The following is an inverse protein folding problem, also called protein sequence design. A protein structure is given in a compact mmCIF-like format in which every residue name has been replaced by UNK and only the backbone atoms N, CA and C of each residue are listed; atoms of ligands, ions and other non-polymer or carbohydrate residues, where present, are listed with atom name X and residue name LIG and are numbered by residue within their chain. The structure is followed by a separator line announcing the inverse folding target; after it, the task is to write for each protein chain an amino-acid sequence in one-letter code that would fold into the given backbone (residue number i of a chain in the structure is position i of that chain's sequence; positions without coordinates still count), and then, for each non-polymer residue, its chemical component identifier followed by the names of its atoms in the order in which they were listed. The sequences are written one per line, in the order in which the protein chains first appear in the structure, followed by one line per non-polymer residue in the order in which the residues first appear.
data_IF_998478435139
#
_entry.id   IF_998478435139
#
_cell.length_a   1.000
_cell.length_b   1.000
_cell.length_c   1.000
_cell.angle_alpha   90.00
_cell.angle_beta   90.00
_cell.angle_gamma   90.00
#
_symmetry.space_group_name_H-M   'P 1'
#
loop_
_entity.id
_entity.type
_entity.pdbx_description
1 polymer ?
#
# COMPACT_ATOMS: atom_id res chain seq x y z
N UNK A 1 55.55 -11.60 25.48
CA UNK A 1 55.34 -11.02 23.83
C UNK A 1 53.52 -11.12 24.20
N UNK A 2 53.20 -10.07 24.07
CA UNK A 2 51.84 -9.21 24.15
C UNK A 2 52.00 -9.05 22.50
N UNK A 3 50.84 -9.55 21.50
CA UNK A 3 50.77 -9.21 20.22
C UNK A 3 49.91 -8.18 20.27
N UNK A 4 50.00 -7.09 20.56
CA UNK A 4 49.47 -6.26 19.68
C UNK A 4 49.06 -6.35 18.00
N UNK A 5 47.62 -6.47 18.03
CA UNK A 5 46.85 -6.29 17.06
C UNK A 5 46.09 -4.87 17.01
N UNK A 6 47.14 -4.18 16.17
CA UNK A 6 46.49 -2.67 15.87
C UNK A 6 47.68 -2.40 14.79
N UNK A 7 46.65 -2.69 13.69
CA UNK A 7 46.59 -1.85 12.59
C UNK A 7 46.38 -2.43 11.19
N UNK A 8 46.09 -1.87 10.49
CA UNK A 8 45.35 -1.04 9.91
C UNK A 8 44.47 -0.99 8.60
N UNK A 9 43.65 -0.67 8.67
CA UNK A 9 42.76 -0.84 7.36
C UNK A 9 42.96 0.60 7.33
N UNK A 10 43.46 1.70 6.51
CA UNK A 10 43.93 2.86 6.15
C UNK A 10 42.27 3.40 6.25
N UNK A 11 42.30 4.54 6.63
CA UNK A 11 41.01 5.54 7.15
C UNK A 11 40.50 5.46 5.34
N UNK A 12 41.12 5.68 4.40
CA UNK A 12 40.87 5.72 2.84
C UNK A 12 40.24 4.16 2.49
N UNK A 13 40.70 3.63 2.79
CA UNK A 13 39.88 2.18 2.85
C UNK A 13 38.41 1.78 3.72
N UNK A 14 38.53 2.44 4.80
CA UNK A 14 37.14 2.43 5.19
C UNK A 14 36.45 3.43 4.91
N UNK A 15 37.05 4.40 4.39
CA UNK A 15 36.10 5.07 3.64
C UNK A 15 35.18 4.86 2.55
N UNK A 16 36.36 4.54 1.64
CA UNK A 16 35.59 4.04 0.20
C UNK A 16 34.62 2.66 0.61
N UNK A 17 34.83 1.52 1.08
CA UNK A 17 34.26 0.97 1.48
C UNK A 17 32.67 0.99 2.26
N UNK A 18 32.71 2.07 2.99
CA UNK A 18 31.53 2.86 3.61
C UNK A 18 30.55 3.49 2.45
N UNK A 19 31.89 3.93 1.34
CA UNK A 19 31.05 4.98 0.12
C UNK A 19 30.24 3.72 -0.82
N UNK A 20 30.71 2.31 -0.79
CA UNK A 20 30.09 1.60 -1.36
C UNK A 20 28.89 0.61 -1.26
N UNK A 21 29.06 0.59 0.39
CA UNK A 21 27.95 -0.29 0.86
C UNK A 21 26.86 0.87 0.83
N UNK A 22 26.93 2.53 1.16
CA UNK A 22 25.99 3.03 0.88
C UNK A 22 25.51 3.60 -0.80
N UNK A 23 26.34 3.64 -1.16
CA UNK A 23 25.89 3.19 -2.68
C UNK A 23 24.95 2.15 -3.08
N UNK A 24 25.17 0.88 -2.65
CA UNK A 24 24.67 -0.23 -3.00
C UNK A 24 23.29 -0.61 -2.36
N UNK A 25 23.54 0.10 -0.60
CA UNK A 25 22.24 0.52 -0.12
C UNK A 25 21.42 1.27 -0.83
N UNK A 26 22.18 2.23 -1.14
CA UNK A 26 20.43 3.72 -2.15
C UNK A 26 20.18 3.19 -3.01
N UNK A 27 21.24 2.38 -4.23
CA UNK A 27 20.39 1.59 -5.49
C UNK A 27 19.77 0.79 -4.94
N UNK A 28 19.92 -0.01 -3.84
CA UNK A 28 18.50 -1.31 -3.73
C UNK A 28 17.58 -0.24 -2.89
N UNK A 29 17.66 0.64 -2.17
CA UNK A 29 16.31 1.32 -1.75
C UNK A 29 15.73 2.09 -2.86
N UNK A 30 16.06 2.63 -4.34
CA UNK A 30 16.19 3.03 -4.88
C UNK A 30 15.05 2.16 -6.16
N UNK A 31 15.46 0.93 -6.73
CA UNK A 31 15.42 0.28 -7.53
C UNK A 31 14.36 -1.11 -7.09
N UNK A 32 14.51 -1.37 -6.25
CA UNK A 32 13.78 -2.95 -5.45
C UNK A 32 12.38 -1.91 -5.49
N UNK A 33 11.57 -3.40 -6.39
CA UNK A 33 9.70 -2.69 -6.29
C UNK A 33 9.23 -3.84 -5.61
N UNK A 34 8.22 -3.61 -4.71
CA UNK A 34 7.40 -4.34 -3.71
C UNK A 34 6.26 -3.91 -4.06
N UNK A 35 5.19 -4.46 -3.20
CA UNK A 35 3.94 -5.14 -3.45
C UNK A 35 3.55 -3.81 -2.56
N UNK A 36 4.39 -3.40 -1.42
CA UNK A 36 3.81 -2.14 -1.37
C UNK A 36 3.93 -0.47 -1.71
N UNK A 37 4.92 -0.29 -3.18
CA UNK A 37 4.71 0.11 -3.83
C UNK A 37 3.58 0.04 -4.85
N UNK A 38 2.91 -0.68 -4.94
CA UNK A 38 1.38 -0.49 -5.88
C UNK A 38 0.52 -0.41 -4.96
N UNK A 39 0.58 -0.13 -3.74
CA UNK A 39 -0.39 0.51 -2.55
C UNK A 39 0.04 1.88 -2.63
N UNK A 40 1.11 2.40 -2.54
CA UNK A 40 1.42 3.54 -2.53
C UNK A 40 1.34 4.59 -3.78
N UNK A 41 1.53 3.52 -5.06
CA UNK A 41 1.11 4.41 -6.38
C UNK A 41 -0.33 4.27 -6.52
N UNK A 42 -1.44 3.84 -5.79
CA UNK A 42 -2.60 3.76 -5.64
C UNK A 42 -3.50 4.97 -4.42
N UNK A 43 -2.34 5.50 -3.74
CA UNK A 43 -2.39 6.35 -3.06
C UNK A 43 -3.15 5.72 -1.70
N UNK A 44 -3.35 4.23 -1.27
CA UNK A 44 -3.62 3.60 -0.21
C UNK A 44 -2.39 3.55 0.98
N UNK A 45 -2.95 3.49 1.80
CA UNK A 45 -2.13 3.75 3.52
C UNK A 45 -1.60 2.94 4.07
N UNK A 46 -2.63 1.13 4.03
CA UNK A 46 -2.40 0.29 5.04
C UNK A 46 -3.38 -0.76 4.17
N UNK A 47 -2.21 -1.87 4.45
CA UNK A 47 -2.41 -3.67 3.81
C UNK A 47 -4.21 -4.04 5.08
N UNK A 48 -4.70 -4.32 4.09
CA UNK A 48 -6.08 -4.75 4.80
C UNK A 48 -6.52 -6.58 5.52
N UNK A 49 -5.68 -6.35 6.90
CA UNK A 49 -4.93 -7.56 7.07
C UNK A 49 -6.55 -7.75 7.97
N UNK A 50 -7.63 -8.87 7.62
CA UNK A 50 -8.23 -8.94 8.65
C UNK A 50 -9.73 -8.82 8.05
N UNK A 51 -9.96 -7.52 7.23
CA UNK A 51 -10.84 -6.59 6.05
C UNK A 51 -10.97 -7.25 5.00
N UNK A 52 -10.61 -8.63 4.59
CA UNK A 52 -10.51 -9.20 3.53
C UNK A 52 -11.60 -8.95 1.93
N UNK A 53 -12.93 -8.38 2.84
CA UNK A 53 -13.96 -8.26 1.74
C UNK A 53 -14.06 -6.76 1.55
N UNK A 54 -13.58 -5.54 2.53
CA UNK A 54 -13.70 -4.72 2.16
C UNK A 54 -13.30 -3.78 0.76
N UNK A 55 -14.59 -3.28 0.02
CA UNK A 55 -14.34 -2.32 -0.80
C UNK A 55 -14.69 -0.89 -0.54
N UNK A 56 -14.43 0.00 -1.68
CA UNK A 56 -14.50 1.45 -1.63
C UNK A 56 -15.81 1.25 -1.14
N UNK A 57 -16.38 2.06 0.00
CA UNK A 57 -17.81 2.96 0.85
C UNK A 57 -17.96 2.05 1.88
N UNK A 58 -16.99 0.76 2.01
CA UNK A 58 -17.57 0.10 3.41
C UNK A 58 -17.17 0.33 4.26
N UNK A 59 -17.88 0.19 5.63
CA UNK A 59 -17.37 0.66 7.19
C UNK A 59 -16.54 -0.53 7.44
N UNK A 60 -15.60 -0.12 8.29
CA UNK A 60 -14.27 -1.07 8.96
C UNK A 60 -14.45 -1.23 10.05
N UNK A 61 -14.29 -1.56 10.92
CA UNK A 61 -14.07 -1.68 12.43
C UNK A 61 -12.45 -1.80 12.52
N UNK A 62 -11.86 -1.12 13.65
CA UNK A 62 -10.62 -0.87 13.51
C UNK A 62 -10.32 -1.46 15.13
N UNK A 63 -9.53 -2.23 15.40
CA UNK A 63 -9.06 -2.77 16.90
C UNK A 63 -8.35 -1.59 17.78
N UNK A 64 -8.33 -1.32 19.07
CA UNK A 64 -7.60 -0.22 20.09
C UNK A 64 -6.21 -0.27 19.68
N UNK A 65 -5.25 -1.53 19.25
CA UNK A 65 -4.30 -1.62 19.16
C UNK A 65 -4.18 -1.55 17.51
N UNK A 66 -4.61 -1.22 16.30
CA UNK A 66 -4.36 -1.00 15.14
C UNK A 66 -4.36 -2.32 14.14
N UNK A 67 -4.08 -3.20 14.84
CA UNK A 67 -3.53 -4.26 14.39
C UNK A 67 -4.95 -5.33 13.31
N UNK A 68 -5.77 -5.42 14.23
CA UNK A 68 -6.99 -6.17 13.06
C UNK A 68 -8.33 -5.26 12.93
N UNK A 69 -8.78 -5.33 11.81
CA UNK A 69 -9.64 -4.79 11.05
C UNK A 69 -10.75 -5.99 10.37
N UNK A 70 -12.00 -5.15 10.21
CA UNK A 70 -12.90 -5.91 10.30
C UNK A 70 -14.25 -5.58 9.54
N UNK A 71 -14.55 -5.80 8.34
CA UNK A 71 -15.94 -5.22 7.87
C UNK A 71 -17.26 -5.32 8.66
N UNK A 72 -17.78 -4.71 8.75
CA UNK A 72 -18.72 -4.08 10.01
C UNK A 72 -20.11 -4.12 8.88
N UNK A 73 -20.10 -3.22 7.92
CA UNK A 73 -21.04 -2.75 7.14
C UNK A 73 -20.69 -3.35 5.71
N UNK A 74 -20.98 -3.84 4.40
CA UNK A 74 -21.02 -3.87 3.31
C UNK A 74 -21.86 -3.58 2.40
N UNK A 75 -21.67 -2.48 1.68
CA UNK A 75 -22.67 -1.62 0.70
C UNK A 75 -22.48 -2.34 -0.62
N UNK A 76 -23.63 -2.28 -1.77
CA UNK A 76 -23.48 -2.57 -2.57
C UNK A 76 -23.86 -0.90 -3.29
N UNK A 77 -22.64 -0.27 -3.50
CA UNK A 77 -23.48 1.20 -4.28
C UNK A 77 -23.11 0.97 -5.86
N UNK A 78 -24.11 2.24 -6.25
CA UNK A 78 -23.74 2.38 -7.39
C UNK A 78 -22.44 2.85 -7.96
N UNK A 79 -22.43 2.89 -9.59
CA UNK A 79 -20.65 3.09 -10.10
C UNK A 79 -21.02 4.49 -10.33
N UNK A 80 -22.20 5.40 -10.17
CA UNK A 80 -21.80 7.11 -9.69
C UNK A 80 -21.57 7.51 -8.27
N UNK A 81 -21.00 6.38 -7.75
CA UNK A 81 -20.82 6.69 -5.95
C UNK A 81 -19.71 6.19 -5.76
N UNK A 82 -19.14 4.75 -6.46
CA UNK A 82 -17.86 4.17 -6.50
C UNK A 82 -17.32 3.70 -7.76
N UNK A 83 -16.11 4.32 -7.99
CA UNK A 83 -15.62 3.61 -9.12
C UNK A 83 -15.09 2.51 -9.31
N UNK A 84 -14.92 2.19 -10.43
CA UNK A 84 -14.04 0.67 -10.34
C UNK A 84 -13.40 0.40 -11.30
N UNK A 85 -12.34 0.25 -10.95
CA UNK A 85 -11.31 -0.05 -12.17
C UNK A 85 -10.84 -1.81 -12.82
N UNK A 86 -10.93 -2.84 -13.71
CA UNK A 86 -9.71 -3.69 -13.58
C UNK A 86 -8.81 -3.15 -13.29
N UNK A 87 -7.66 -4.02 -12.78
CA UNK A 87 -6.52 -3.71 -13.02
C UNK A 87 -5.92 -5.53 -13.87
N UNK A 88 -5.18 -5.17 -14.70
CA UNK A 88 -4.43 -6.26 -15.13
C UNK A 88 -3.02 -5.44 -15.70
N UNK A 89 -1.91 -5.44 -15.25
CA UNK A 89 -0.89 -4.44 -14.94
C UNK A 89 0.42 -4.66 -14.96
N UNK A 90 1.68 -4.25 -15.14
CA UNK A 90 2.85 -4.88 -14.80
C UNK A 90 3.73 -3.28 -13.77
N UNK A 91 3.94 -3.45 -12.98
CA UNK A 91 4.71 -1.97 -12.36
C UNK A 91 6.02 -2.44 -12.40
N UNK A 92 6.66 -0.92 -12.66
CA UNK A 92 8.05 -0.79 -13.22
C UNK A 92 8.57 0.34 -12.58
N UNK A 93 10.13 -0.01 -12.20
CA UNK A 93 10.63 0.86 -11.65
C UNK A 93 11.68 1.45 -12.71
N UNK A 94 11.19 2.90 -13.24
CA UNK A 94 12.09 3.53 -14.32
C UNK A 94 13.19 4.30 -13.66
N UNK A 95 13.47 4.36 -12.72
CA UNK A 95 14.97 4.85 -12.33
C UNK A 95 16.27 4.90 -13.60
N UNK A 96 16.18 3.56 -14.22
CA UNK A 96 17.10 3.30 -15.43
C UNK A 96 16.57 4.04 -16.48
N UNK A 97 15.37 4.44 -16.65
CA UNK A 97 15.42 5.12 -18.13
C UNK A 97 15.29 6.88 -17.73
N UNK A 98 14.97 7.55 -16.41
CA UNK A 98 15.20 8.67 -15.60
C UNK A 98 16.48 8.92 -15.98
N UNK A 99 17.40 7.98 -15.39
CA UNK A 99 19.11 8.57 -15.44
C UNK A 99 19.59 7.75 -15.67
N UNK A 100 19.77 7.72 -17.61
CA UNK A 100 20.58 7.09 -18.18
C UNK A 100 21.96 6.40 -18.11
N UNK A 101 22.61 7.32 -16.98
CA UNK A 101 24.18 7.22 -16.36
C UNK A 101 24.11 6.63 -15.07
N UNK A 102 23.20 6.40 -14.55
CA UNK A 102 23.10 5.26 -13.43
C UNK A 102 23.52 4.29 -13.55
N UNK A 103 22.27 3.30 -14.66
CA UNK A 103 22.93 2.31 -14.91
C UNK A 103 24.64 2.02 -14.74
N UNK A 104 25.10 3.04 -15.89
CA UNK A 104 26.40 2.82 -16.14
C UNK A 104 27.55 2.59 -15.24
N UNK A 105 27.26 3.46 -14.11
CA UNK A 105 27.85 4.07 -12.81
C UNK A 105 27.65 2.59 -11.92
N UNK A 106 26.60 1.92 -12.19
CA UNK A 106 26.06 1.15 -11.52
C UNK A 106 26.50 -0.23 -11.75
N UNK A 107 26.99 -0.14 -13.09
CA UNK A 107 27.92 -1.42 -14.27
C UNK A 107 29.25 -1.61 -14.09
N UNK A 108 29.84 -0.41 -13.75
CA UNK A 108 31.60 0.19 -13.38
C UNK A 108 31.57 -0.45 -11.64
N UNK A 109 30.28 -0.33 -11.00
CA UNK A 109 30.77 -0.56 -9.61
C UNK A 109 30.21 -1.58 -9.49
N UNK A 110 29.45 -2.88 -9.93
CA UNK A 110 29.43 -4.20 -10.11
C UNK A 110 30.49 -5.26 -11.19
N UNK A 111 31.47 -4.40 -11.63
CA UNK A 111 32.11 -5.29 -11.79
C UNK A 111 33.50 -5.66 -10.86
N UNK A 112 32.99 -5.22 -9.52
CA UNK A 112 33.81 -5.95 -8.27
C UNK A 112 32.83 -6.63 -7.32
N UNK A 113 31.35 -6.86 -7.79
CA UNK A 113 30.73 -7.75 -7.06
C UNK A 113 29.98 -8.39 -8.15
N UNK A 114 29.86 -9.96 -8.70
CA UNK A 114 28.95 -10.70 -9.55
C UNK A 114 27.68 -10.52 -8.66
N UNK A 115 27.03 -10.07 -9.70
CA UNK A 115 25.61 -10.74 -8.54
C UNK A 115 24.71 -11.43 -10.21
N UNK A 116 24.78 -12.71 -10.01
CA UNK A 116 24.07 -13.75 -10.38
C UNK A 116 22.31 -13.46 -9.85
N UNK A 117 21.14 -12.96 -10.71
CA UNK A 117 20.25 -13.20 -10.60
C UNK A 117 19.36 -12.73 -12.08
N UNK A 118 19.04 -13.78 -12.64
CA UNK A 118 18.02 -13.17 -13.89
C UNK A 118 16.63 -12.95 -13.70
N UNK A 119 16.61 -12.87 -12.57
CA UNK A 119 14.77 -12.07 -12.50
C UNK A 119 15.28 -10.87 -12.26
N UNK A 120 14.06 -9.99 -13.17
CA UNK A 120 14.25 -8.43 -13.20
C UNK A 120 13.51 -7.79 -12.11
N UNK A 121 14.08 -7.65 -10.70
CA UNK A 121 13.97 -6.78 -10.02
C UNK A 121 13.65 -5.74 -9.51
N UNK A 122 13.31 -5.37 -10.85
CA UNK A 122 12.31 -4.04 -11.22
C UNK A 122 10.95 -3.44 -11.64
N UNK A 123 10.37 -5.05 -11.68
CA UNK A 123 8.98 -5.33 -12.18
C UNK A 123 8.23 -6.59 -11.37
N UNK A 124 6.88 -5.69 -11.05
CA UNK A 124 6.12 -6.71 -10.18
C UNK A 124 4.60 -6.36 -11.21
N UNK A 125 3.69 -8.18 -11.52
CA UNK A 125 2.78 -7.85 -12.15
C UNK A 125 2.29 -8.16 -10.96
N UNK A 126 0.45 -7.73 -11.29
CA UNK A 126 -0.81 -7.46 -10.37
C UNK A 126 -1.91 -7.29 -11.32
N UNK A 127 -2.88 -8.45 -11.12
CA UNK A 127 -4.20 -8.69 -11.42
C UNK A 127 -5.10 -8.24 -10.49
N UNK A 128 -6.06 -7.35 -10.86
CA UNK A 128 -7.07 -7.30 -9.55
C UNK A 128 -8.03 -6.22 -9.86
N UNK A 129 -8.78 -5.32 -8.85
CA UNK A 129 -9.45 -4.43 -9.04
C UNK A 129 -9.29 -3.34 -8.19
N UNK A 130 -9.56 -2.16 -8.30
CA UNK A 130 -9.02 -1.01 -7.69
C UNK A 130 -10.91 -0.22 -8.02
N UNK A 131 -10.94 0.27 -6.65
CA UNK A 131 -12.70 1.05 -6.11
C UNK A 131 -11.88 1.98 -5.25
N UNK A 132 -12.90 3.36 -5.93
CA UNK A 132 -12.42 4.83 -4.80
C UNK A 132 -13.81 5.23 -5.45
N UNK A 133 -14.27 5.60 -4.08
CA UNK A 133 -15.34 6.22 -3.44
C UNK A 133 -15.34 7.52 -3.90
N UNK A 134 -16.35 8.65 -4.51
CA UNK A 134 -16.54 9.65 -5.02
C UNK A 134 -16.05 10.63 -3.56
N UNK A 135 -16.82 10.37 -2.61
CA UNK A 135 -16.72 10.79 -1.29
C UNK A 135 -17.15 10.25 -0.06
N UNK A 136 -16.64 10.37 0.97
CA UNK A 136 -16.75 9.47 2.51
C UNK A 136 -18.49 9.88 2.57
N UNK A 137 -19.08 11.13 2.30
CA UNK A 137 -20.58 11.06 2.71
C UNK A 137 -21.37 10.74 1.88
N UNK A 138 -20.99 9.96 0.53
CA UNK A 138 -21.79 9.84 -0.88
C UNK A 138 -22.44 8.21 0.05
N UNK A 139 -22.05 7.56 0.90
CA UNK A 139 -21.86 6.42 1.59
C UNK A 139 -23.42 6.72 2.73
N UNK A 140 -23.79 7.93 3.12
CA UNK A 140 -24.85 8.05 4.39
C UNK A 140 -25.85 7.54 3.69
N UNK A 141 -26.62 7.62 2.79
CA UNK A 141 -27.62 7.69 1.92
C UNK A 141 -27.96 5.55 2.03
N UNK A 142 -26.88 4.74 2.21
CA UNK A 142 -26.91 3.83 2.25
C UNK A 142 -26.66 2.92 3.96
N UNK A 143 -26.36 3.77 5.00
CA UNK A 143 -26.57 3.86 6.04
C UNK A 143 -27.92 3.56 6.76
N UNK A 144 -27.84 1.94 6.88
CA UNK A 144 -28.90 0.99 7.60
C UNK A 144 -28.94 1.77 9.16
N UNK A 145 -30.04 1.67 9.87
CA UNK A 145 -30.17 1.26 11.32
C UNK A 145 -29.19 0.35 12.38
N UNK A 146 -29.48 -0.69 10.83
CA UNK A 146 -28.56 -1.79 11.67
C UNK A 146 -27.15 -1.75 11.87
N UNK A 147 -26.67 -1.14 10.33
CA UNK A 147 -25.15 -0.83 10.59
C UNK A 147 -24.91 0.50 11.62
N UNK A 148 -25.28 1.21 11.73
CA UNK A 148 -25.17 2.44 12.42
C UNK A 148 -25.02 1.83 14.47
N UNK A 149 -26.66 0.88 14.74
CA UNK A 149 -26.22 -0.14 15.88
C UNK A 149 -25.02 -1.10 15.83
N UNK A 150 -24.59 -1.41 15.28
CA UNK A 150 -22.76 -2.37 15.09
C UNK A 150 -22.18 -1.18 15.07
N UNK A 151 -22.00 -0.28 14.49
CA UNK A 151 -21.13 0.90 14.71
C UNK A 151 -21.05 1.14 15.97
N UNK A 152 -22.09 1.64 16.60
CA UNK A 152 -22.42 1.95 18.28
C UNK A 152 -21.92 0.60 19.09
N UNK A 153 -22.11 -0.13 19.07
CA UNK A 153 -21.74 -1.67 19.93
C UNK A 153 -19.87 -1.63 19.79
N UNK A 154 -19.54 -1.26 18.24
CA UNK A 154 -18.19 -1.36 18.48
C UNK A 154 -17.27 -0.44 18.83
N UNK A 155 -17.54 0.93 18.58
CA UNK A 155 -17.27 2.16 19.59
C UNK A 155 -17.14 1.88 20.79
N UNK A 156 -18.34 1.43 21.48
CA UNK A 156 -18.16 0.95 22.47
C UNK A 156 -17.64 -0.30 23.16
N UNK A 157 -16.56 -0.86 22.26
CA UNK A 157 -15.23 -1.61 22.61
C UNK A 157 -14.49 -1.10 22.11
N UNK A 158 -14.16 0.36 22.23
CA UNK A 158 -12.95 1.09 21.97
C UNK A 158 -12.21 1.11 19.82
N UNK A 159 -13.30 0.05 19.36
CA UNK A 159 -12.96 0.18 17.96
C UNK A 159 -13.44 1.16 16.97
N UNK A 160 -12.60 1.71 16.25
CA UNK A 160 -12.62 3.02 15.56
C UNK A 160 -13.41 2.48 14.23
N UNK A 161 -14.37 3.14 14.05
CA UNK A 161 -15.40 2.68 13.14
C UNK A 161 -14.80 3.85 11.42
N UNK A 162 -14.76 3.04 10.52
CA UNK A 162 -14.18 3.97 9.63
C UNK A 162 -14.72 3.59 8.18
N UNK A 163 -14.76 4.49 7.53
CA UNK A 163 -15.17 4.06 6.42
C UNK A 163 -14.17 4.28 5.00
N UNK A 164 -13.84 3.02 4.16
CA UNK A 164 -12.76 2.90 2.99
C UNK A 164 -13.04 3.68 2.00
N UNK A 165 -12.05 4.49 1.13
CA UNK A 165 -12.57 5.40 0.52
C UNK A 165 -11.96 4.90 -0.91
N UNK A 166 -10.67 3.94 -0.57
CA UNK A 166 -10.51 2.89 -1.60
C UNK A 166 -10.42 2.28 -1.43
N UNK A 167 -9.76 0.71 -2.05
CA UNK A 167 -9.95 -0.39 -2.03
C UNK A 167 -8.87 -1.25 -3.32
N UNK A 168 -8.09 -1.76 -2.87
CA UNK A 168 -7.69 -2.74 -3.89
C UNK A 168 -7.42 -4.16 -3.71
N UNK A 169 -8.38 -4.65 -4.55
CA UNK A 169 -8.08 -6.17 -4.41
C UNK A 169 -7.86 -7.26 -5.23
N UNK A 170 -7.48 -8.26 -4.98
CA UNK A 170 -6.62 -9.72 -6.03
C UNK A 170 -7.88 -10.14 -6.59
N UNK A 171 -7.29 -10.30 -7.83
CA UNK A 171 -8.26 -10.92 -9.25
C UNK A 171 -8.86 -12.57 -8.11
N UNK A 172 -7.56 -13.22 -8.01
CA UNK A 172 -7.74 -15.10 -7.72
C UNK A 172 -9.25 -15.03 -6.71
N UNK A 173 -9.63 -14.27 -5.08
CA UNK A 173 -9.98 -14.52 -4.66
C UNK A 173 -10.67 -13.08 -4.19
N UNK A 174 -10.51 -11.71 -4.86
CA UNK A 174 -11.80 -10.95 -4.56
C UNK A 174 -10.90 -10.19 -2.78
N UNK A 175 -10.05 -10.80 -2.27
CA UNK A 175 -9.54 -9.97 -1.52
C UNK A 175 -9.06 -8.80 -1.31
N UNK A 176 -9.62 -7.90 -0.43
CA UNK A 176 -8.97 -6.73 0.05
C UNK A 176 -7.32 -6.54 0.15
N UNK A 177 -6.43 -6.26 -0.27
CA UNK A 177 -5.09 -6.34 0.10
C UNK A 177 -4.50 -4.76 0.37
N UNK A 178 -5.35 -3.43 -0.03
CA UNK A 178 -5.21 -2.72 0.87
C UNK A 178 -6.33 -1.70 0.61
N UNK A 179 -6.09 -0.32 1.83
CA UNK A 179 -7.47 0.29 1.94
C UNK A 179 -6.88 1.36 1.69
N UNK A 180 -7.59 2.55 1.62
CA UNK A 180 -7.35 3.99 2.23
C UNK A 180 -8.54 4.23 3.10
N UNK A 181 -8.58 4.54 3.98
CA UNK A 181 -9.59 5.40 5.32
C UNK A 181 -10.36 6.99 5.00
N UNK A 182 -11.29 7.19 4.90
CA UNK A 182 -11.40 8.36 5.28
C UNK A 182 -10.95 9.23 6.54
N UNK A 183 -10.16 10.20 6.41
CA UNK A 183 -9.95 10.67 7.55
C UNK A 183 -10.26 10.84 8.99
N UNK A 184 -11.10 11.16 9.13
CA UNK A 184 -12.28 10.52 10.36
C UNK A 184 -12.50 9.40 11.01
N UNK A 185 -13.21 8.94 11.47
CA UNK A 185 -13.71 7.90 12.00
C UNK A 185 -15.54 8.43 12.10
N UNK A 186 -16.44 7.20 11.48
CA UNK A 186 -17.35 7.95 11.58
C UNK A 186 -17.89 8.21 12.90
N UNK A 187 -18.67 8.87 12.94
CA UNK A 187 -19.53 9.33 13.82
C UNK A 187 -21.19 8.60 14.39
N UNK A 188 -21.09 8.38 15.08
CA UNK A 188 -22.97 8.29 15.90
C UNK A 188 -23.22 8.91 17.23
N UNK A 189 -24.34 9.44 17.14
CA UNK A 189 -25.22 10.56 17.61
C UNK A 189 -25.74 9.41 18.63
N UNK A 190 -25.64 10.12 19.55
CA UNK A 190 -25.94 9.71 21.67
C UNK A 190 -27.40 9.25 21.13
N UNK A 191 -28.36 9.81 20.52
CA UNK A 191 -29.61 9.21 19.91
C UNK A 191 -29.92 7.64 19.25
N UNK A 192 -28.94 7.62 18.83
CA UNK A 192 -28.80 6.36 17.77
C UNK A 192 -28.27 5.07 18.71
N UNK A 193 -27.12 5.43 20.03
CA UNK A 193 -27.57 4.88 20.97
C UNK A 193 -28.74 4.16 21.84
N UNK A 194 -28.96 5.24 22.01
CA UNK A 194 -30.16 4.87 22.98
C UNK A 194 -31.16 3.98 22.10
N UNK A 195 -31.53 4.50 20.89
CA UNK A 195 -32.39 4.08 19.98
C UNK A 195 -31.80 2.01 19.61
N UNK A 196 -30.64 2.27 19.79
CA UNK A 196 -29.85 1.00 19.61
C UNK A 196 -30.16 -0.04 20.92
N UNK A 197 -30.20 0.59 22.55
CA UNK A 197 -30.74 0.36 23.42
C UNK A 197 -28.95 0.01 24.33
N UNK A 198 -28.15 0.89 23.66
CA UNK A 198 -26.98 0.92 24.38
C UNK A 198 -26.92 2.27 25.11
N UNK A 199 -25.74 2.03 25.76
CA UNK A 199 -25.50 3.73 26.66
C UNK A 199 -23.82 3.82 25.98
N UNK A 200 -23.77 5.54 25.24
CA UNK A 200 -22.98 5.72 24.82
C UNK A 200 -21.27 6.16 25.69
N UNK A 201 -20.81 4.71 25.88
CA UNK A 201 -19.64 4.84 26.56
C UNK A 201 -18.50 5.91 26.72
N UNK A 202 -17.96 6.67 27.58
CA UNK A 202 -16.43 7.28 27.97
C UNK A 202 -15.88 6.47 26.47
N UNK A 203 -15.60 5.69 26.41
CA UNK A 203 -14.91 5.05 25.12
C UNK A 203 -15.23 5.23 23.68
N UNK A 204 -16.24 5.49 23.76
CA UNK A 204 -17.18 5.75 22.23
C UNK A 204 -16.91 7.04 21.96
N UNK A 205 -17.35 7.87 23.09
CA UNK A 205 -16.90 9.49 23.17
C UNK A 205 -15.69 10.06 22.96
N UNK A 206 -14.30 8.94 23.57
CA UNK A 206 -13.11 9.31 22.66
C UNK A 206 -13.12 8.87 21.11
N UNK A 207 -13.86 8.63 20.83
CA UNK A 207 -13.56 8.04 19.11
C UNK A 207 -14.17 8.85 18.28
N UNK A 208 -15.24 9.94 19.11
CA UNK A 208 -15.66 10.79 18.02
C UNK A 208 -14.76 12.22 17.50
N UNK A 209 -14.83 11.72 15.98
CA UNK A 209 -13.78 12.88 15.71
C UNK A 209 -12.24 12.02 15.57
N UNK A 210 -12.02 10.59 16.18
CA UNK A 210 -10.50 10.43 16.04
C UNK A 210 -10.68 10.00 14.74
N UNK A 211 -8.99 10.21 14.11
CA UNK A 211 -8.29 9.72 13.01
C UNK A 211 -8.16 8.07 12.64
N UNK A 212 -9.20 7.54 11.31
CA UNK A 212 -8.67 6.60 10.90
C UNK A 212 -7.48 6.08 10.34
N UNK A 213 -6.70 7.49 10.01
CA UNK A 213 -5.23 7.11 9.43
C UNK A 213 -4.59 6.91 11.27
N UNK A 214 -4.15 5.95 10.55
CA UNK A 214 -2.54 5.48 11.50
C UNK A 214 -1.43 5.70 10.66
N UNK A 215 -0.59 6.02 11.22
CA UNK A 215 0.40 6.16 10.71
C UNK A 215 0.64 5.38 9.27
N UNK A 216 1.04 5.77 8.53
CA UNK A 216 0.67 4.88 6.82
C UNK A 216 1.87 3.67 7.11
N UNK A 217 1.71 2.26 7.46
CA UNK A 217 2.49 1.14 7.29
C UNK A 217 3.29 1.12 6.05
N UNK A 218 2.80 1.88 4.95
CA UNK A 218 4.05 1.69 4.24
C UNK A 218 5.58 2.47 4.68
N UNK A 219 6.28 0.95 4.25
CA UNK A 219 7.67 1.76 4.50
C UNK A 219 8.07 2.96 3.85
N UNK A 220 9.08 3.36 4.54
CA UNK A 220 9.75 4.81 4.19
C UNK A 220 10.59 4.83 2.87
N UNK A 221 11.13 3.30 2.27
CA UNK A 221 11.28 3.93 1.03
C UNK A 221 10.41 3.44 0.13
N UNK A 222 9.26 2.84 -0.05
CA UNK A 222 8.55 3.01 -0.39
C UNK A 222 7.84 4.31 -0.47
N UNK A 223 7.37 4.92 0.13
CA UNK A 223 7.20 6.33 0.55
C UNK A 223 7.88 7.17 -0.59
N UNK A 224 9.32 7.33 -0.24
CA UNK A 224 10.45 7.97 -1.18
C UNK A 224 9.83 7.69 -2.93
N UNK A 225 10.08 6.44 -2.92
CA UNK A 225 9.80 5.70 -4.54
C UNK A 225 8.61 6.68 -4.91
N UNK A 226 7.48 6.66 -4.26
CA UNK A 226 6.32 7.13 -4.79
C UNK A 226 6.46 9.08 -4.57
N UNK A 227 6.74 9.20 -3.82
CA UNK A 227 7.40 10.76 -3.81
C UNK A 227 8.11 11.53 -5.08
N UNK A 228 8.93 10.32 -5.45
CA UNK A 228 9.59 10.39 -6.95
C UNK A 228 9.03 9.82 -7.73
N UNK A 229 7.86 9.37 -7.72
CA UNK A 229 7.29 8.66 -8.35
C UNK A 229 8.24 8.30 -9.68
N UNK A 230 8.82 6.74 -9.35
CA UNK A 230 9.67 5.92 -9.40
C UNK A 230 9.30 5.16 -10.16
N UNK A 231 7.80 4.83 -9.87
CA UNK A 231 6.77 3.99 -10.41
C UNK A 231 5.87 4.15 -11.78
N UNK A 232 6.23 3.38 -12.41
CA UNK A 232 5.28 3.64 -13.71
C UNK A 232 4.25 2.03 -13.81
N UNK A 233 2.81 2.16 -14.47
CA UNK A 233 2.25 1.41 -14.61
C UNK A 233 2.25 1.20 -16.31
N UNK A 234 2.14 -0.49 -16.46
CA UNK A 234 2.44 -0.72 -18.00
C UNK A 234 1.24 -1.45 -17.95
N UNK A 235 -0.07 -1.31 -19.35
CA UNK A 235 -1.12 -2.29 -19.55
C UNK A 235 -0.34 -3.81 -19.60
N UNK A 236 -0.87 -4.96 -18.96
CA UNK A 236 0.16 -6.27 -19.34
C UNK A 236 0.06 -7.03 -21.19
N UNK A 237 -0.68 -6.19 -21.37
CA UNK A 237 -1.02 -6.35 -23.07
C UNK A 237 -0.37 -4.89 -23.52
N UNK A 238 0.98 -5.66 -24.00
CA UNK A 238 1.93 -4.70 -25.21
C UNK A 238 3.12 -5.85 -25.25
N UNK A 239 3.67 -6.92 -24.64
CA UNK A 239 4.46 -7.41 -24.72
C UNK A 239 4.31 -8.89 -25.52
N UNK A 240 2.98 -9.20 -26.02
CA UNK A 240 2.75 -10.43 -27.24
C UNK A 240 3.13 -10.14 -28.58
N UNK A 241 3.35 -8.82 -29.12
CA UNK A 241 3.97 -8.36 -30.20
C UNK A 241 5.08 -8.48 -30.51
N UNK A 242 6.02 -8.80 -29.01
CA UNK A 242 7.30 -8.41 -29.11
C UNK A 242 7.87 -9.71 -29.47
N UNK A 243 7.34 -10.93 -29.19
CA UNK A 243 7.84 -12.36 -29.14
C UNK A 243 7.34 -12.84 -30.49
N UNK A 244 6.31 -12.33 -31.01
CA UNK A 244 5.87 -12.88 -32.55
C UNK A 244 6.64 -12.22 -33.93
N UNK A 245 7.44 -10.84 -33.57
CA UNK A 245 8.08 -10.33 -34.50
C UNK A 245 9.71 -10.77 -34.28
N UNK A 246 9.97 -11.36 -33.09
CA UNK A 246 11.38 -12.12 -33.44
C UNK A 246 11.23 -13.61 -33.50
N UNK A 247 10.44 -14.24 -33.84
CA UNK A 247 9.95 -15.60 -34.61
C UNK A 247 9.39 -15.35 -35.72
N UNK A 248 9.40 -14.56 -36.27
CA UNK A 248 9.03 -14.00 -37.89
C UNK A 248 9.82 -13.18 -38.38
N UNK A 249 10.82 -13.00 -37.63
CA UNK A 249 12.45 -12.67 -37.86
C UNK A 249 13.31 -13.71 -38.43
N UNK A 250 13.14 -14.96 -37.90
CA UNK A 250 13.77 -16.04 -37.62
C UNK A 250 13.84 -17.10 -38.64
N UNK A 251 12.50 -16.96 -39.69
CA UNK A 251 12.31 -17.79 -40.78
C UNK A 251 12.90 -17.00 -42.32
#
# INVERSE_FOLDING_TARGET
MLFEVTGMFKPRVLLSLALVLLGAFAYHTFTNITRADIFAYHRLEREAVGASFASAGDVVAISPDGTRMEAICLFDLDAEVRREAGLDSIYVNDLGRQLPTFPKLMNAINFLTPSEGDGRPDEISFAGKYSELSSASAVAPAMTRDCECEMARRMNRREKVCTTIAALSEARDGRALAIRFATYANFVTDARFEECGLEKSPAALALDGATCSAEADIPWDVKLRAMLRLIEQHPRKARAGEDEARTASAE
#
